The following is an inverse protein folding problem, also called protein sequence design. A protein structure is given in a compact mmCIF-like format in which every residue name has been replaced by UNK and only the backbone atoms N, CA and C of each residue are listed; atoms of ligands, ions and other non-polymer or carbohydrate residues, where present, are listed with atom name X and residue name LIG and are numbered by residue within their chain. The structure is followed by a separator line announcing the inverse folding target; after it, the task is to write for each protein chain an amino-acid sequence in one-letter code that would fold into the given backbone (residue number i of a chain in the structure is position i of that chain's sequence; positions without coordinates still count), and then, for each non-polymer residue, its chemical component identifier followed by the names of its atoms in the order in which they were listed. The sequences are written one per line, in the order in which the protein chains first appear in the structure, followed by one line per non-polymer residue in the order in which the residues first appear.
data_IF_519356327795
#
_entry.id   IF_519356327795
#
_cell.length_a   1.000
_cell.length_b   1.000
_cell.length_c   1.000
_cell.angle_alpha   90.00
_cell.angle_beta   90.00
_cell.angle_gamma   90.00
#
_symmetry.space_group_name_H-M   'P 1'
#
loop_
_entity.id
_entity.type
_entity.pdbx_description
1 polymer ?
#
# COMPACT_ATOMS: atom_id res chain seq x y z
N UNK A 1 -5.95 -15.00 -22.96
CA UNK A 1 -6.16 -14.57 -21.25
C UNK A 1 -4.72 -14.81 -21.10
N UNK A 2 -4.92 -13.35 -20.41
CA UNK A 2 -3.43 -13.07 -19.78
C UNK A 2 -3.34 -14.01 -18.43
N UNK A 3 -1.65 -15.01 -18.54
CA UNK A 3 -1.91 -15.47 -17.28
C UNK A 3 -2.21 -14.60 -15.84
N UNK A 4 -3.14 -14.99 -15.29
CA UNK A 4 -3.17 -14.43 -13.61
C UNK A 4 -2.09 -14.45 -13.13
N UNK A 5 -0.96 -15.46 -12.96
CA UNK A 5 0.37 -15.64 -12.79
C UNK A 5 1.76 -14.58 -13.22
N UNK A 6 1.42 -13.77 -13.93
CA UNK A 6 2.11 -12.79 -14.56
C UNK A 6 1.77 -11.27 -13.83
N UNK A 7 3.24 -11.12 -13.14
CA UNK A 7 3.25 -9.80 -12.55
C UNK A 7 2.46 -8.33 -13.66
N UNK A 8 1.54 -7.44 -12.82
CA UNK A 8 0.91 -6.38 -13.75
C UNK A 8 1.63 -5.23 -13.04
N UNK A 9 1.00 -4.21 -13.85
CA UNK A 9 1.38 -3.08 -13.41
C UNK A 9 -0.69 -2.07 -13.31
N UNK A 10 -0.68 -1.51 -13.05
CA UNK A 10 -1.91 -0.81 -12.58
C UNK A 10 -1.77 0.59 -12.74
N UNK A 11 -2.59 1.42 -14.32
CA UNK A 11 -2.48 2.66 -14.13
C UNK A 11 -3.60 2.58 -13.28
N UNK A 12 -3.62 3.62 -12.17
CA UNK A 12 -4.39 3.91 -10.97
C UNK A 12 -4.25 5.83 -10.47
N UNK A 13 -5.67 6.10 -10.48
CA UNK A 13 -5.99 7.68 -9.88
C UNK A 13 -5.73 7.21 -8.43
N UNK A 14 -4.79 7.78 -7.30
CA UNK A 14 -5.20 7.56 -6.40
C UNK A 14 -5.79 8.86 -5.67
N UNK A 15 -6.53 9.49 -4.49
CA UNK A 15 -7.47 10.24 -4.14
C UNK A 15 -7.43 10.57 -2.80
N UNK A 16 -7.28 11.68 -2.19
CA UNK A 16 -7.39 12.00 -0.87
C UNK A 16 -8.52 12.97 -0.30
N UNK A 17 -9.11 12.69 -0.12
CA UNK A 17 -10.22 13.74 0.65
C UNK A 17 -10.24 13.83 1.88
N UNK A 18 -10.25 15.23 2.49
CA UNK A 18 -10.90 15.41 4.09
C UNK A 18 -12.06 15.98 4.44
N UNK A 19 -12.88 15.10 4.84
CA UNK A 19 -13.88 15.82 5.49
C UNK A 19 -14.33 16.62 6.63
N UNK A 20 -13.14 17.10 7.20
CA UNK A 20 -12.63 18.11 8.32
C UNK A 20 -12.43 19.45 7.80
N UNK A 21 -13.14 20.60 7.60
CA UNK A 21 -12.93 22.41 7.62
C UNK A 21 -10.93 22.33 8.02
N UNK A 22 -10.43 22.61 6.92
CA UNK A 22 -11.46 23.54 5.64
C UNK A 22 -11.47 21.53 4.84
N UNK A 23 -12.00 21.64 3.86
CA UNK A 23 -12.58 20.42 3.10
C UNK A 23 -11.52 20.50 1.83
N UNK A 24 -10.58 19.64 1.94
CA UNK A 24 -9.38 19.58 1.11
C UNK A 24 -9.06 18.17 0.67
N UNK A 25 -8.79 18.21 -0.82
CA UNK A 25 -8.09 16.61 -1.08
C UNK A 25 -7.54 16.85 -2.13
N UNK A 26 -6.96 16.45 -2.75
CA UNK A 26 -5.84 16.07 -3.95
C UNK A 26 -5.99 14.67 -4.70
N UNK A 27 -6.04 14.90 -5.77
CA UNK A 27 -6.22 13.67 -7.02
C UNK A 27 -4.48 13.75 -7.55
N UNK A 28 -4.02 12.56 -7.76
CA UNK A 28 -2.73 12.37 -9.17
C UNK A 28 -2.59 10.41 -9.32
N UNK A 29 -2.47 10.67 -10.25
CA UNK A 29 -2.28 9.51 -11.24
C UNK A 29 -0.90 8.93 -11.03
N UNK A 30 -0.78 7.75 -10.61
CA UNK A 30 0.49 6.67 -11.24
C UNK A 30 0.50 5.45 -11.48
N UNK A 31 1.20 4.68 -11.02
CA UNK A 31 1.31 3.58 -11.63
C UNK A 31 1.51 2.69 -10.38
N UNK A 32 1.07 1.76 -10.07
CA UNK A 32 1.67 0.72 -8.98
C UNK A 32 1.51 -1.04 -9.66
N UNK A 33 2.54 -1.81 -9.28
CA UNK A 33 2.68 -3.28 -9.05
C UNK A 33 1.82 -3.90 -8.15
N UNK A 34 1.24 -4.95 -9.22
CA UNK A 34 0.72 -6.47 -8.66
C UNK A 34 1.91 -7.44 -8.75
N UNK A 35 1.96 -8.35 -7.39
CA UNK A 35 3.20 -8.85 -8.21
C UNK A 35 2.57 -10.44 -7.14
N UNK A 36 3.03 -11.54 -7.28
CA UNK A 36 3.01 -12.66 -6.98
C UNK A 36 4.39 -12.71 -6.13
N UNK A 37 4.74 -12.60 -4.72
CA UNK A 37 5.55 -12.94 -3.90
C UNK A 37 6.37 -14.03 -4.30
N UNK A 38 5.77 -15.40 -4.79
CA UNK A 38 6.49 -16.46 -5.06
C UNK A 38 7.21 -16.51 -6.38
N UNK A 39 6.60 -15.45 -7.29
CA UNK A 39 7.02 -15.30 -8.66
C UNK A 39 7.57 -13.86 -9.16
N UNK A 40 8.42 -13.02 -8.05
CA UNK A 40 8.73 -11.98 -7.95
C UNK A 40 9.20 -11.41 -9.59
N UNK A 41 8.89 -10.37 -10.49
CA UNK A 41 9.37 -10.30 -11.70
C UNK A 41 10.94 -10.01 -11.94
N UNK A 42 11.24 -10.44 -12.81
CA UNK A 42 12.67 -10.47 -13.30
C UNK A 42 13.08 -9.77 -14.86
N UNK A 43 13.16 -8.06 -14.09
CA UNK A 43 13.45 -7.43 -15.22
C UNK A 43 14.54 -7.66 -16.10
N UNK A 44 14.85 -7.68 -17.63
CA UNK A 44 16.40 -7.26 -18.22
C UNK A 44 17.16 -6.18 -17.47
N UNK A 45 18.79 -6.23 -18.01
CA UNK A 45 19.70 -5.64 -16.66
C UNK A 45 19.39 -3.89 -16.99
N UNK A 46 19.09 -3.13 -18.25
CA UNK A 46 18.88 -1.97 -18.46
C UNK A 46 17.42 -1.71 -17.60
N UNK A 47 16.97 -2.38 -17.57
CA UNK A 47 15.09 -1.81 -16.90
C UNK A 47 14.88 -2.16 -15.38
N UNK A 48 16.25 -2.99 -14.51
CA UNK A 48 16.17 -3.15 -13.21
C UNK A 48 16.57 -2.27 -12.82
N UNK A 49 16.88 -1.10 -12.83
CA UNK A 49 17.23 -0.15 -11.99
C UNK A 49 15.37 0.30 -11.59
N UNK A 50 14.67 0.28 -12.67
CA UNK A 50 13.73 0.88 -12.50
C UNK A 50 12.37 0.17 -11.94
N UNK A 51 13.13 -1.18 -11.12
CA UNK A 51 12.00 -1.85 -10.53
C UNK A 51 12.46 -2.90 -10.30
N UNK A 52 12.32 -3.00 -8.57
CA UNK A 52 13.31 -4.26 -7.71
C UNK A 52 12.18 -3.77 -6.25
N UNK A 53 11.72 -5.12 -5.77
CA UNK A 53 11.11 -5.41 -5.02
C UNK A 53 11.88 -5.86 -4.19
N UNK A 54 12.29 -4.96 -2.56
CA UNK A 54 13.73 -5.53 -1.73
C UNK A 54 12.94 -5.55 -0.62
N UNK A 55 13.24 -6.46 0.75
CA UNK A 55 12.77 -6.98 1.87
C UNK A 55 12.84 -5.46 2.73
N UNK A 56 13.81 -4.80 2.80
CA UNK A 56 13.99 -3.79 3.17
C UNK A 56 13.20 -2.76 3.21
N UNK A 57 12.58 -2.80 2.23
CA UNK A 57 11.16 -2.05 2.05
C UNK A 57 9.67 -1.87 2.55
N UNK A 58 9.96 -3.60 2.91
CA UNK A 58 8.76 -4.06 3.62
C UNK A 58 8.56 -4.63 4.59
N UNK A 59 7.59 -5.03 5.65
CA UNK A 59 7.75 -5.28 6.84
C UNK A 59 9.27 -6.53 6.90
N UNK A 60 9.71 -6.26 8.35
CA UNK A 60 10.53 -7.59 8.83
C UNK A 60 11.48 -7.70 8.45
N UNK A 61 12.50 -8.51 8.82
CA UNK A 61 13.91 -8.21 8.48
C UNK A 61 14.32 -8.09 7.33
N UNK A 62 15.17 -7.28 6.53
CA UNK A 62 15.97 -7.06 5.62
C UNK A 62 16.48 -8.52 4.69
N UNK A 63 17.38 -9.39 5.27
CA UNK A 63 18.12 -10.14 5.11
C UNK A 63 16.66 -11.85 5.11
N UNK A 64 15.23 -11.45 5.13
CA UNK A 64 14.55 -12.07 4.41
C UNK A 64 13.47 -12.00 3.29
N UNK A 65 13.18 -12.98 2.24
CA UNK A 65 12.45 -12.28 1.74
C UNK A 65 11.04 -11.69 2.06
N UNK A 66 10.65 -11.01 1.09
CA UNK A 66 8.71 -10.15 1.34
C UNK A 66 8.56 -11.26 1.95
N UNK A 67 7.79 -12.59 1.00
CA UNK A 67 7.46 -13.65 1.27
C UNK A 67 7.79 -14.42 2.97
N UNK A 68 8.83 -14.50 3.56
CA UNK A 68 9.00 -15.04 4.41
C UNK A 68 9.04 -14.36 6.14
N UNK A 69 9.03 -12.64 5.54
CA UNK A 69 8.58 -11.92 6.36
C UNK A 69 7.16 -11.99 6.82
N UNK A 70 6.58 -11.88 5.92
CA UNK A 70 5.09 -12.02 5.99
C UNK A 70 4.01 -13.43 6.73
N UNK A 71 4.94 -14.56 6.30
CA UNK A 71 4.26 -15.81 7.26
C UNK A 71 4.96 -15.55 8.28
N UNK A 72 5.94 -15.07 8.74
CA UNK A 72 6.46 -14.87 9.80
C UNK A 72 5.17 -13.64 10.66
N UNK A 73 5.10 -13.15 10.43
CA UNK A 73 4.10 -11.89 10.52
C UNK A 73 2.64 -12.35 11.10
N UNK A 74 2.20 -13.42 9.64
CA UNK A 74 1.04 -13.86 10.13
C UNK A 74 0.76 -14.77 11.31
N UNK A 75 1.91 -15.96 10.69
CA UNK A 75 1.86 -16.86 11.91
C UNK A 75 1.58 -16.38 13.37
N UNK A 76 2.39 -15.13 13.77
CA UNK A 76 2.18 -14.50 15.15
C UNK A 76 0.66 -13.84 15.48
N UNK A 77 0.16 -13.78 14.27
CA UNK A 77 -1.14 -12.97 13.99
C UNK A 77 -2.48 -14.19 13.66
N UNK A 78 -1.91 -15.93 13.95
CA UNK A 78 -2.77 -16.96 14.25
C UNK A 78 -3.11 -17.24 12.78
N UNK A 79 -2.61 -16.92 11.63
CA UNK A 79 -2.95 -17.29 10.24
C UNK A 79 -1.73 -17.81 9.76
N UNK A 80 -2.11 -19.04 9.30
CA UNK A 80 -0.93 -19.95 8.21
C UNK A 80 -1.67 -19.96 6.92
N UNK A 81 -0.74 -19.41 5.75
CA UNK A 81 -1.20 -19.79 4.63
C UNK A 81 -1.16 -21.60 4.37
N UNK A 82 -0.55 -22.33 4.49
CA UNK A 82 -0.03 -23.20 4.19
C UNK A 82 0.76 -23.46 2.79
N UNK A 83 1.40 -22.67 2.30
CA UNK A 83 1.83 -22.26 1.21
C UNK A 83 0.98 -21.68 0.05
N UNK A 84 -0.13 -21.28 0.64
CA UNK A 84 -1.11 -20.76 -0.53
C UNK A 84 -0.27 -19.64 -0.97
N UNK A 85 -1.10 -18.88 -2.20
CA UNK A 85 -0.68 -17.65 -2.99
C UNK A 85 -0.86 -16.43 -2.19
N UNK A 86 0.62 -15.28 -2.19
CA UNK A 86 -0.02 -13.92 -1.99
C UNK A 86 0.15 -13.18 -2.93
N UNK A 87 -0.43 -12.38 -3.39
CA UNK A 87 -0.48 -11.27 -4.08
C UNK A 87 -0.25 -9.75 -3.69
N UNK A 88 1.03 -9.06 -4.06
CA UNK A 88 1.47 -8.18 -3.38
C UNK A 88 1.42 -6.71 -4.49
N UNK A 89 0.26 -5.50 -3.42
CA UNK A 89 0.67 -4.37 -4.57
C UNK A 89 1.07 -3.25 -3.82
N UNK A 90 1.97 -3.35 -4.62
CA UNK A 90 3.22 -1.93 -4.24
C UNK A 90 4.09 -1.09 -5.04
N UNK A 91 4.65 -0.27 -4.57
CA UNK A 91 5.12 0.82 -5.55
C UNK A 91 6.41 0.19 -5.67
N UNK A 92 6.98 -0.33 -6.99
CA UNK A 92 9.03 -0.69 -6.88
C UNK A 92 9.33 0.16 -6.34
N UNK A 93 10.90 0.05 -6.48
CA UNK A 93 11.62 0.63 -6.12
C UNK A 93 12.45 1.45 -7.63
N UNK A 94 12.62 2.49 -8.10
CA UNK A 94 13.07 2.92 -9.05
C UNK A 94 14.34 4.19 -8.39
N UNK A 95 15.29 3.62 -9.43
CA UNK A 95 16.22 4.86 -9.32
C UNK A 95 16.95 4.60 -7.74
N UNK A 96 17.23 3.91 -6.73
CA UNK A 96 17.24 3.57 -5.77
C UNK A 96 16.41 4.41 -4.54
N UNK A 97 15.28 4.79 -4.89
CA UNK A 97 14.37 5.04 -4.26
C UNK A 97 13.13 4.40 -4.20
N UNK A 98 11.98 4.11 -3.06
CA UNK A 98 10.45 3.44 -2.79
C UNK A 98 10.10 4.74 -2.17
N UNK A 99 9.05 4.94 -2.15
CA UNK A 99 7.71 5.50 -1.21
C UNK A 99 6.53 4.48 -1.23
N UNK A 100 6.39 4.07 -0.57
CA UNK A 100 5.05 2.65 -0.03
C UNK A 100 4.18 3.71 1.34
N UNK A 101 3.43 4.43 0.85
CA UNK A 101 2.64 4.47 1.43
C UNK A 101 1.68 3.36 2.34
N UNK A 102 1.01 3.04 0.94
CA UNK A 102 0.15 1.59 1.58
C UNK A 102 0.90 0.15 0.99
N UNK A 103 1.13 -0.79 1.29
CA UNK A 103 1.23 -1.72 0.42
C UNK A 103 0.19 -2.82 0.93
N UNK A 104 -0.47 -3.63 -0.18
CA UNK A 104 -1.62 -4.52 0.14
C UNK A 104 -1.09 -5.81 -0.23
N UNK A 105 -1.72 -6.88 0.16
CA UNK A 105 -1.18 -8.28 0.27
C UNK A 105 -2.45 -9.36 0.55
N UNK A 106 -3.02 -9.57 -0.32
CA UNK A 106 -3.72 -10.43 -0.81
C UNK A 106 -3.31 -12.00 -0.60
N UNK A 107 -3.82 -12.25 0.78
CA UNK A 107 -3.08 -13.79 1.30
C UNK A 107 -4.46 -14.68 0.96
N UNK A 108 -3.87 -16.18 0.18
CA UNK A 108 -4.67 -17.42 -0.02
C UNK A 108 -4.69 -18.60 0.22
N UNK A 109 -5.37 -19.31 0.62
CA UNK A 109 -5.10 -20.63 0.86
C UNK A 109 -4.54 -21.26 -0.16
N UNK A 110 -4.36 -23.10 0.14
CA UNK A 110 -4.03 -23.31 -1.66
C UNK A 110 -5.17 -23.90 -2.70
N UNK A 111 -6.31 -23.81 -2.09
CA UNK A 111 -7.32 -23.73 -2.85
C UNK A 111 -8.11 -22.37 -3.13
N UNK A 112 -7.39 -21.40 -3.18
CA UNK A 112 -7.49 -20.17 -3.69
C UNK A 112 -8.35 -19.15 -3.26
N UNK A 113 -8.83 -19.62 -1.74
CA UNK A 113 -9.72 -19.12 -0.56
C UNK A 113 -8.79 -18.03 -0.43
N UNK A 114 -9.77 -16.77 -0.07
CA UNK A 114 -8.71 -15.68 0.54
C UNK A 114 -8.95 -15.84 2.03
N UNK A 115 -7.96 -15.64 2.54
CA UNK A 115 -7.42 -16.63 3.95
C UNK A 115 -7.60 -15.11 4.98
N UNK A 116 -6.82 -13.91 4.51
CA UNK A 116 -6.66 -12.52 4.76
C UNK A 116 -6.26 -11.42 3.92
N UNK A 117 -6.48 -10.43 4.22
CA UNK A 117 -5.71 -9.43 3.68
C UNK A 117 -4.95 -8.27 4.67
N UNK A 118 -3.92 -8.28 4.46
CA UNK A 118 -2.77 -7.46 4.59
C UNK A 118 -2.48 -6.03 4.24
N UNK A 119 -2.51 -5.22 5.41
CA UNK A 119 -2.49 -3.62 4.89
C UNK A 119 -1.09 -3.42 5.60
N UNK A 120 0.01 -3.21 4.94
CA UNK A 120 1.28 -2.49 5.33
C UNK A 120 1.30 -0.90 5.10
N UNK A 121 1.14 -0.67 6.34
CA UNK A 121 1.11 1.53 5.88
C UNK A 121 2.31 1.87 6.52
N UNK A 122 2.74 2.77 5.71
CA UNK A 122 4.24 3.76 6.31
C UNK A 122 3.74 4.94 6.58
N UNK A 123 4.76 5.20 7.44
CA UNK A 123 4.58 6.89 7.24
C UNK A 123 6.04 7.81 6.95
N UNK A 124 6.02 9.35 6.72
CA UNK A 124 7.05 9.84 6.52
C UNK A 124 8.12 9.45 7.52
N UNK A 125 7.85 9.19 8.44
CA UNK A 125 8.96 9.33 9.33
C UNK A 125 9.68 8.13 9.36
N UNK A 126 9.54 6.91 8.94
CA UNK A 126 9.97 5.46 8.85
C UNK A 126 9.94 4.74 9.05
N UNK A 127 8.57 4.87 9.92
CA UNK A 127 7.88 4.06 10.55
C UNK A 127 6.96 3.31 9.98
N UNK A 128 6.74 1.86 10.52
CA UNK A 128 5.31 0.76 9.59
C UNK A 128 4.76 0.48 10.39
N UNK A 129 3.21 -0.05 9.79
CA UNK A 129 2.11 -0.83 11.00
C UNK A 129 1.94 -1.47 10.02
N UNK A 130 1.14 -2.85 10.11
CA UNK A 130 0.38 -4.05 9.36
C UNK A 130 -0.61 -3.97 10.09
N UNK A 131 -1.56 -3.83 9.46
CA UNK A 131 -3.31 -4.14 9.64
C UNK A 131 -3.53 -5.41 9.20
N UNK A 132 -3.67 -6.28 10.41
CA UNK A 132 -4.24 -8.11 9.71
C UNK A 132 -5.77 -7.39 9.39
N UNK A 133 -6.54 -8.16 8.03
CA UNK A 133 -7.87 -7.72 7.66
C UNK A 133 -8.43 -9.20 6.75
N UNK A 134 -9.83 -9.18 7.41
CA UNK A 134 -10.60 -10.45 7.43
C UNK A 134 -12.02 -9.48 6.47
N UNK A 135 -11.82 -9.24 5.11
CA UNK A 135 -12.73 -8.81 4.37
C UNK A 135 -14.07 -9.84 3.91
N UNK A 136 -15.42 -8.77 4.65
CA UNK A 136 -16.15 -9.73 4.16
C UNK A 136 -16.51 -10.21 3.04
N UNK A 137 -17.73 -10.50 2.17
CA UNK A 137 -17.90 -11.06 0.70
C UNK A 137 -18.24 -9.94 -0.12
N UNK A 138 -18.07 -8.88 0.34
CA UNK A 138 -18.78 -7.54 -0.40
C UNK A 138 -16.88 -6.46 -0.17
N UNK A 139 -15.90 -7.25 0.16
CA UNK A 139 -15.01 -6.88 0.32
C UNK A 139 -14.85 -5.85 1.80
N UNK A 140 -15.10 -5.73 2.28
CA UNK A 140 -15.32 -5.03 3.35
C UNK A 140 -14.29 -4.96 5.25
N UNK A 141 -13.51 -4.30 5.41
CA UNK A 141 -13.10 -5.04 6.55
C UNK A 141 -13.24 -3.54 7.18
N UNK A 142 -13.18 -3.71 8.43
CA UNK A 142 -13.00 -3.03 9.60
C UNK A 142 -12.13 -2.66 11.12
N UNK A 143 -10.71 -1.60 11.08
CA UNK A 143 -9.79 -2.13 11.98
C UNK A 143 -9.57 -0.63 12.76
N UNK A 144 -9.58 -0.77 13.98
CA UNK A 144 -9.23 0.19 14.93
C UNK A 144 -7.69 0.54 14.17
N UNK A 145 -7.93 2.20 14.41
CA UNK A 145 -6.93 2.81 13.79
C UNK A 145 -5.72 2.85 14.98
N UNK A 146 -4.33 2.35 14.48
CA UNK A 146 -3.33 2.24 15.90
C UNK A 146 -1.97 3.21 15.63
N UNK A 147 -2.00 3.72 14.30
CA UNK A 147 -0.55 4.08 13.89
C UNK A 147 -0.75 5.88 13.13
N UNK A 148 0.24 6.06 13.48
CA UNK A 148 0.42 8.00 13.14
C UNK A 148 1.03 7.90 11.89
N UNK A 149 -0.08 7.69 11.06
CA UNK A 149 -0.16 8.15 9.71
C UNK A 149 0.24 9.60 8.91
N UNK A 150 -0.21 10.34 10.03
CA UNK A 150 -0.41 11.81 9.25
C UNK A 150 0.03 13.15 10.34
N UNK A 151 0.67 14.13 10.62
CA UNK A 151 0.07 14.62 11.49
C UNK A 151 -1.00 15.59 11.46
N UNK A 152 -1.77 15.30 11.04
CA UNK A 152 -3.35 16.31 10.16
C UNK A 152 -4.20 14.90 10.65
N UNK A 153 -4.20 14.17 11.05
CA UNK A 153 -5.25 12.94 11.07
C UNK A 153 -5.03 12.79 12.30
N UNK A 154 -6.15 12.49 13.29
CA UNK A 154 -6.46 12.08 14.67
C UNK A 154 -5.64 10.74 14.87
N UNK A 155 -4.82 10.27 16.23
CA UNK A 155 -4.27 9.06 15.82
C UNK A 155 -4.99 8.22 16.30
N UNK A 156 -6.69 7.94 16.77
CA UNK A 156 -7.49 7.65 17.46
C UNK A 156 -8.58 7.57 16.12
N UNK A 157 -8.99 6.29 16.66
CA UNK A 157 -10.95 5.75 15.16
C UNK A 157 -10.40 4.80 14.87
N UNK A 158 -11.20 4.55 13.34
CA UNK A 158 -11.18 3.13 13.16
C UNK A 158 -11.63 3.42 11.36
N UNK A 159 -10.55 2.67 10.94
CA UNK A 159 -10.75 2.05 9.10
C UNK A 159 -11.58 1.32 9.01
N UNK A 160 -12.09 2.12 8.05
CA UNK A 160 -13.36 0.81 7.20
C UNK A 160 -12.40 1.23 5.60
N UNK A 161 -12.69 -0.19 5.25
CA UNK A 161 -11.46 -0.36 4.28
C UNK A 161 -12.50 -1.50 3.11
N UNK A 162 -12.63 -0.84 1.80
CA UNK A 162 -12.77 -1.20 0.54
C UNK A 162 -11.70 -2.30 0.05
N UNK A 163 -12.05 -3.80 -0.13
CA UNK A 163 -10.38 -4.12 -0.70
C UNK A 163 -10.68 -4.79 -2.02
N UNK A 164 -11.17 -5.06 -2.99
CA UNK A 164 -11.76 -5.57 -4.40
C UNK A 164 -10.63 -6.23 -4.66
N UNK A 165 -10.65 -7.82 -5.06
CA UNK A 165 -9.53 -8.53 -5.33
C UNK A 165 -8.90 -7.90 -6.87
N UNK A 166 -8.07 -7.98 -6.76
CA UNK A 166 -6.89 -7.20 -7.72
C UNK A 166 -7.18 -7.89 -9.19
N UNK A 167 -8.26 -7.93 -9.95
CA UNK A 167 -8.07 -8.61 -11.34
C UNK A 167 -8.41 -7.67 -12.35
N UNK A 168 -9.38 -7.40 -13.09
CA UNK A 168 -8.67 -6.75 -14.13
C UNK A 168 -8.82 -4.75 -14.26
N UNK A 169 -9.51 -5.19 -13.01
CA UNK A 169 -9.29 -3.50 -11.76
C UNK A 169 -8.52 -3.52 -10.40
N UNK A 170 -8.18 -2.22 -10.35
CA UNK A 170 -8.07 -2.35 -9.04
C UNK A 170 -8.80 -1.24 -8.17
N UNK A 171 -9.25 -1.53 -6.85
CA UNK A 171 -10.31 -0.76 -6.56
C UNK A 171 -10.15 -0.64 -4.71
N UNK A 172 -9.11 0.17 -3.71
CA UNK A 172 -9.27 0.26 -2.69
C UNK A 172 -9.58 1.46 -2.46
N UNK A 173 -10.05 1.31 -1.09
CA UNK A 173 -11.02 2.58 -0.48
C UNK A 173 -10.92 2.69 0.83
N UNK A 174 -10.18 3.45 1.64
CA UNK A 174 -9.62 3.60 2.84
C UNK A 174 -10.16 4.84 3.59
N UNK A 175 -11.36 4.55 4.68
CA UNK A 175 -11.98 5.42 4.86
C UNK A 175 -11.60 5.84 6.57
N UNK A 176 -11.24 6.80 6.67
CA UNK A 176 -11.22 7.38 8.21
C UNK A 176 -11.90 7.75 9.16
N UNK A 177 -12.88 7.12 10.31
CA UNK A 177 -13.91 7.56 11.12
C UNK A 177 -13.30 8.08 12.23
N UNK A 178 -14.27 8.84 12.83
CA UNK A 178 -13.52 9.19 14.54
C UNK A 178 -14.00 7.86 15.39
N UNK A 179 -14.34 8.36 17.22
CA UNK A 179 -15.06 7.67 18.01
C UNK A 179 -16.40 7.56 17.94
N UNK A 180 -17.06 8.83 17.54
CA UNK A 180 -18.80 8.67 16.86
C UNK A 180 -18.76 8.08 15.79
N UNK A 181 -18.33 7.98 14.81
CA UNK A 181 -18.24 6.90 13.71
C UNK A 181 -18.49 8.15 12.30
N UNK A 182 -18.06 9.50 12.58
CA UNK A 182 -17.80 10.56 12.02
C UNK A 182 -16.69 10.45 10.46
N UNK A 183 -17.03 9.94 9.42
CA UNK A 183 -15.94 10.40 8.32
C UNK A 183 -15.08 11.48 8.08
N UNK A 184 -14.16 11.38 8.19
CA UNK A 184 -12.86 11.95 8.85
C UNK A 184 -12.00 12.38 7.70
N UNK A 185 -11.58 11.26 6.80
CA UNK A 185 -11.08 10.78 5.89
C UNK A 185 -11.13 10.58 4.67
N UNK A 186 -10.98 10.17 3.59
CA UNK A 186 -11.00 8.91 2.42
C UNK A 186 -9.90 9.22 1.85
N UNK A 187 -9.13 7.94 1.74
CA UNK A 187 -8.31 7.38 0.47
C UNK A 187 -8.61 6.78 -0.60
N UNK A 188 -8.51 6.79 -1.71
CA UNK A 188 -9.12 6.25 -2.90
C UNK A 188 -7.78 5.44 -3.77
N UNK A 189 -8.09 4.53 -4.30
CA UNK A 189 -7.15 3.90 -5.48
C UNK A 189 -7.77 3.27 -6.57
N UNK A 190 -7.98 3.69 -7.61
CA UNK A 190 -8.84 2.80 -8.60
C UNK A 190 -8.29 2.98 -9.90
N UNK A 191 -8.07 1.88 -10.55
CA UNK A 191 -7.32 1.67 -11.71
C UNK A 191 -7.75 0.71 -12.74
N UNK A 192 -7.19 0.95 -13.59
CA UNK A 192 -7.21 -0.91 -14.51
C UNK A 192 -5.69 -1.41 -14.58
N UNK A 193 -5.67 -2.48 -14.87
CA UNK A 193 -4.89 -3.94 -15.27
C UNK A 193 -4.20 -3.28 -16.73
N UNK A 194 -2.83 -2.92 -16.81
CA UNK A 194 -2.30 -2.85 -17.74
C UNK A 194 -1.32 -3.79 -17.91
N UNK A 195 -1.36 -4.94 -19.22
CA UNK A 195 -0.54 -5.71 -19.48
C UNK A 195 0.95 -5.60 -19.36
N UNK A 196 1.51 -6.33 -18.78
CA UNK A 196 3.30 -6.36 -18.67
C UNK A 196 3.77 -6.69 -19.76
N UNK A 197 3.47 -5.98 -21.04
CA UNK A 197 4.55 -6.37 -21.76
C UNK A 197 5.51 -5.42 -22.04
N UNK A 198 6.88 -6.42 -22.68
CA UNK A 198 8.28 -5.31 -22.32
C UNK A 198 8.03 -4.18 -22.99
N UNK A 199 7.77 -3.92 -23.95
CA UNK A 199 8.04 -2.39 -24.52
C UNK A 199 6.82 -1.52 -24.18
N UNK A 200 5.91 -1.91 -23.41
CA UNK A 200 5.16 -1.01 -22.80
C UNK A 200 5.17 -1.09 -21.41
N UNK A 201 6.19 -2.03 -20.57
CA UNK A 201 6.53 -1.61 -19.55
C UNK A 201 7.77 -0.64 -19.61
N UNK A 202 8.55 -0.85 -20.46
CA UNK A 202 9.81 0.52 -20.84
C UNK A 202 9.11 1.43 -20.89
N UNK A 203 8.50 1.38 -21.89
CA UNK A 203 7.50 2.64 -22.17
C UNK A 203 7.43 3.77 -20.72
N UNK A 204 6.72 2.96 -19.81
CA UNK A 204 6.34 3.17 -18.67
C UNK A 204 6.99 3.76 -17.50
N UNK A 205 8.02 2.94 -17.60
CA UNK A 205 9.50 2.70 -16.18
C UNK A 205 10.52 4.14 -17.25
N UNK A 206 10.71 4.35 -18.13
CA UNK A 206 10.96 4.91 -18.88
C UNK A 206 10.88 6.39 -18.98
N UNK A 207 9.08 6.78 -19.33
CA UNK A 207 8.54 7.59 -19.47
C UNK A 207 8.43 8.85 -18.43
N UNK A 208 8.34 7.65 -17.03
CA UNK A 208 8.03 8.47 -15.47
C UNK A 208 9.10 7.47 -15.02
N UNK A 209 10.47 8.54 -15.13
CA UNK A 209 11.45 7.42 -14.17
C UNK A 209 12.02 7.85 -12.49
N UNK A 210 11.05 9.00 -12.19
CA UNK A 210 10.87 9.62 -10.88
C UNK A 210 9.56 9.11 -10.21
N UNK A 211 8.54 8.51 -10.62
CA UNK A 211 7.41 8.30 -9.90
C UNK A 211 7.31 8.17 -8.27
N UNK A 212 7.89 7.40 -8.13
CA UNK A 212 8.13 7.48 -5.95
C UNK A 212 8.59 8.30 -5.63
N UNK A 213 9.81 9.06 -6.33
CA UNK A 213 10.36 10.51 -5.82
C UNK A 213 9.13 11.84 -6.02
N UNK A 214 8.68 11.63 -6.95
CA UNK A 214 7.56 12.73 -7.58
C UNK A 214 6.24 12.69 -6.37
N UNK A 215 5.70 11.38 -6.15
CA UNK A 215 4.98 11.62 -5.18
C UNK A 215 5.03 11.32 -3.88
N UNK A 216 6.44 11.39 -3.14
CA UNK A 216 6.91 11.78 -1.87
C UNK A 216 7.09 12.85 -2.36
N UNK A 217 7.69 13.90 -3.30
CA UNK A 217 7.69 15.24 -2.85
C UNK A 217 6.51 15.72 -2.63
N UNK A 218 4.96 15.14 -3.62
CA UNK A 218 3.97 15.88 -3.93
C UNK A 218 3.31 15.91 -2.38
N UNK A 219 2.98 14.55 -1.71
CA UNK A 219 2.72 14.30 -0.23
C UNK A 219 3.29 15.08 0.96
N UNK A 220 4.79 15.61 0.75
CA UNK A 220 5.48 16.56 1.71
C UNK A 220 5.01 17.69 1.56
N UNK A 221 4.74 18.09 0.17
CA UNK A 221 4.41 19.53 -0.28
C UNK A 221 2.99 19.86 0.20
N UNK A 222 1.98 19.14 -0.14
CA UNK A 222 1.09 19.06 0.30
C UNK A 222 1.26 19.33 2.13
N UNK A 223 1.55 18.69 2.94
CA UNK A 223 1.57 18.29 4.57
C UNK A 223 1.87 20.11 4.51
N UNK A 224 3.40 20.59 3.78
CA UNK A 224 3.63 21.88 4.65
C UNK A 224 2.62 22.76 4.01
N UNK A 225 1.57 22.93 3.21
CA UNK A 225 0.70 23.57 2.23
C UNK A 225 -0.24 23.70 3.19
N UNK A 226 -0.79 22.30 4.11
CA UNK A 226 -1.78 22.68 5.33
C UNK A 226 -1.16 22.83 6.31
N UNK A 227 0.01 22.93 7.24
CA UNK A 227 0.79 23.61 7.95
C UNK A 227 0.43 25.29 7.82
N UNK A 228 1.50 25.66 6.32
CA UNK A 228 1.31 26.98 6.27
C UNK A 228 -0.73 27.56 6.30
N UNK A 229 -1.37 26.69 6.00
CA UNK A 229 -2.01 27.39 6.14
C UNK A 229 -3.42 27.19 7.76
N UNK A 230 -2.36 27.24 8.80
CA UNK A 230 -2.86 27.14 10.07
C UNK A 230 -3.36 26.10 10.62
N UNK A 231 -3.40 25.04 10.16
CA UNK A 231 -3.31 23.22 10.60
C UNK A 231 -2.47 23.08 11.82
N UNK A 232 -2.83 22.92 13.12
CA UNK A 232 -1.77 22.61 14.22
C UNK A 232 -1.52 21.32 13.78
N UNK A 233 -0.29 20.32 13.98
CA UNK A 233 -0.07 19.50 13.62
C UNK A 233 -0.54 18.57 14.89
N UNK A 234 -0.74 16.99 14.94
CA UNK A 234 -1.57 16.43 16.04
C UNK A 234 0.05 15.86 16.80
N UNK A 235 0.02 16.07 18.22
CA UNK A 235 1.72 15.45 18.85
C UNK A 235 1.21 14.26 18.57
N UNK A 236 3.09 13.73 18.18
CA UNK A 236 3.12 12.72 18.19
C UNK A 236 3.49 11.67 19.18
N UNK A 237 2.56 10.70 19.44
CA UNK A 237 3.22 9.54 20.31
C UNK A 237 4.29 8.96 19.95
N UNK A 238 5.37 8.40 20.67
CA UNK A 238 6.62 7.53 20.21
C UNK A 238 5.87 6.10 19.49
N UNK A 239 5.89 5.27 18.16
CA UNK A 239 5.46 4.27 17.71
C UNK A 239 6.03 3.33 18.59
N UNK A 240 5.52 2.59 18.90
CA UNK A 240 5.74 1.27 19.16
C UNK A 240 5.92 0.57 18.06
N UNK A 241 6.97 -0.36 17.24
CA UNK A 241 6.95 -0.94 16.51
C UNK A 241 6.13 -2.59 17.03
N UNK A 242 5.27 -2.91 15.74
CA UNK A 242 4.80 -4.09 15.49
C UNK A 242 5.92 -5.49 15.79
N UNK A 243 5.62 -6.45 16.54
CA UNK A 243 6.73 -7.87 16.58
C UNK A 243 6.78 -8.02 14.90
N UNK A 244 7.63 -8.05 14.32
CA UNK A 244 7.59 -8.82 13.06
C UNK A 244 7.55 -7.90 11.61
N UNK A 245 7.58 -6.52 12.04
CA UNK A 245 7.71 -5.16 11.33
C UNK A 245 9.10 -4.54 10.66
N UNK A 246 9.42 -4.66 11.86
CA UNK A 246 10.63 -3.72 11.95
C UNK A 246 11.32 -3.59 10.39
#
# INVERSE_FOLDING_TARGET
MSDPNSAALYDVTVGHTRHTEPNDGFRHRLYTWLVDLDDLPRLPLPLRPFARFEARDHLGSPHRTIRANLDNWLSRNGVDLEGGRVLMLAHARVLGYVFNPVTFYWCHRPDGELACVVAEVHNTYGERHCYLLRPDPHGYATVTKRFYVSPFLPQRGSYEMRLGYPGERVDVRVRLHDEAGKPLFTAEMHGRRVPAEPRRLARLLLGNPLVPQRVAAMIRAHGISLWLRGRSPNPRTPHVHQEGVR
#
